data_IF_861780748498
#
_entry.id   IF_861780748498
#
_cell.length_a   1.000
_cell.length_b   1.000
_cell.length_c   1.000
_cell.angle_alpha   90.00
_cell.angle_beta   90.00
_cell.angle_gamma   90.00
#
_symmetry.space_group_name_H-M   'P 1'
#
loop_
_entity.id
_entity.type
_entity.pdbx_description
1 polymer ?
#
# COMPACT_ATOMS: atom_id res chain seq x y z
N UNK A 1 60.43 -28.23 -33.45
CA UNK A 1 58.54 -29.27 -33.46
C UNK A 1 58.73 -29.48 -31.63
N UNK A 2 57.82 -29.23 -30.83
CA UNK A 2 56.55 -28.84 -31.52
C UNK A 2 55.90 -27.67 -29.96
N UNK A 3 55.27 -26.57 -30.97
CA UNK A 3 54.70 -25.56 -29.86
C UNK A 3 53.27 -25.91 -29.95
N UNK A 4 52.81 -25.41 -28.90
CA UNK A 4 51.17 -25.79 -28.25
C UNK A 4 50.87 -26.50 -27.35
N UNK A 5 50.16 -26.53 -25.82
CA UNK A 5 49.21 -26.54 -25.83
C UNK A 5 48.38 -25.39 -25.02
N UNK A 6 47.53 -24.71 -25.65
CA UNK A 6 46.65 -23.89 -25.82
C UNK A 6 45.81 -24.05 -23.86
N UNK A 7 45.93 -23.18 -23.34
CA UNK A 7 45.17 -22.64 -22.07
C UNK A 7 43.57 -22.36 -22.91
N UNK A 8 42.96 -23.24 -22.85
CA UNK A 8 41.59 -22.95 -23.71
C UNK A 8 40.86 -22.23 -22.25
N UNK A 9 40.01 -21.41 -22.92
CA UNK A 9 38.88 -20.58 -22.13
C UNK A 9 38.09 -21.28 -20.82
N UNK A 10 38.16 -20.49 -20.45
CA UNK A 10 36.51 -20.81 -19.43
C UNK A 10 35.73 -19.56 -19.36
N UNK A 11 35.01 -19.35 -20.44
CA UNK A 11 34.42 -17.97 -20.37
C UNK A 11 33.35 -18.45 -19.62
N UNK A 12 32.78 -17.59 -18.93
CA UNK A 12 30.84 -17.71 -18.90
C UNK A 12 30.08 -18.83 -17.61
N UNK A 13 30.09 -18.49 -16.84
CA UNK A 13 28.93 -19.13 -16.19
C UNK A 13 28.48 -17.99 -14.46
N UNK A 14 28.06 -16.80 -14.96
CA UNK A 14 27.39 -15.79 -14.34
C UNK A 14 26.44 -15.17 -14.56
N UNK A 15 25.37 -15.09 -15.30
CA UNK A 15 24.47 -15.37 -15.92
C UNK A 15 23.27 -15.77 -15.73
N UNK A 16 23.21 -16.57 -14.75
CA UNK A 16 21.88 -17.83 -14.07
C UNK A 16 21.61 -17.31 -13.27
N UNK A 17 22.00 -16.85 -12.49
CA UNK A 17 21.75 -16.71 -10.40
C UNK A 17 20.32 -15.34 -10.92
N UNK A 18 20.48 -14.58 -11.26
CA UNK A 18 20.02 -12.91 -11.07
C UNK A 18 18.61 -13.47 -11.54
N UNK A 19 18.34 -13.87 -12.78
CA UNK A 19 16.88 -14.20 -13.16
C UNK A 19 15.86 -15.16 -11.99
N UNK A 20 16.77 -16.22 -11.24
CA UNK A 20 16.01 -17.05 -10.56
C UNK A 20 15.72 -16.59 -8.92
N UNK A 21 16.93 -15.86 -8.68
CA UNK A 21 16.16 -14.79 -7.31
C UNK A 21 15.15 -13.72 -7.89
N UNK A 22 15.13 -13.20 -9.06
CA UNK A 22 14.21 -11.93 -9.42
C UNK A 22 13.04 -12.61 -9.05
N UNK A 23 12.46 -14.05 -10.23
CA UNK A 23 11.25 -14.57 -9.76
C UNK A 23 11.04 -15.06 -8.31
N UNK A 24 11.39 -15.41 -7.63
CA UNK A 24 11.13 -15.70 -6.78
C UNK A 24 10.80 -14.63 -5.60
N UNK A 25 11.57 -13.51 -5.54
CA UNK A 25 11.12 -12.56 -4.87
C UNK A 25 9.57 -11.84 -5.73
N UNK A 26 9.51 -11.83 -6.71
CA UNK A 26 8.34 -11.57 -7.44
C UNK A 26 7.07 -12.38 -7.03
N UNK A 27 7.56 -13.66 -6.82
CA UNK A 27 6.53 -14.58 -6.38
C UNK A 27 6.05 -14.11 -4.54
N UNK A 28 7.24 -14.08 -3.60
CA UNK A 28 6.94 -13.73 -2.15
C UNK A 28 6.00 -12.47 -1.97
N UNK A 29 6.61 -11.78 -3.09
CA UNK A 29 5.66 -10.34 -2.98
C UNK A 29 4.15 -10.87 -3.30
N UNK A 30 3.92 -11.23 -4.51
CA UNK A 30 2.48 -11.40 -4.62
C UNK A 30 1.62 -12.66 -3.09
N UNK A 31 2.02 -13.06 -2.88
CA UNK A 31 1.43 -14.14 -1.68
C UNK A 31 1.44 -13.10 -0.59
N UNK A 32 2.34 -12.36 -0.49
CA UNK A 32 2.50 -11.20 0.88
C UNK A 32 1.20 -10.14 0.51
N UNK A 33 1.44 -9.60 -1.03
CA UNK A 33 -0.12 -8.76 -1.26
C UNK A 33 -1.26 -9.43 -1.26
N UNK A 34 -1.67 -11.09 -1.47
CA UNK A 34 -2.59 -11.73 -1.39
C UNK A 34 -2.75 -11.76 0.34
N UNK A 35 -1.76 -11.92 0.89
CA UNK A 35 -2.45 -11.85 2.41
C UNK A 35 -2.99 -10.98 3.25
N UNK A 36 -2.22 -9.74 2.78
CA UNK A 36 -2.54 -8.02 2.99
C UNK A 36 -3.92 -8.23 2.58
N UNK A 37 -4.23 -8.44 1.49
CA UNK A 37 -5.68 -8.26 0.97
C UNK A 37 -6.65 -9.32 1.59
N UNK A 38 -6.64 -10.74 1.68
CA UNK A 38 -7.38 -11.33 2.53
C UNK A 38 -7.73 -11.17 3.86
N UNK A 39 -6.96 -9.86 4.49
CA UNK A 39 -6.63 -9.51 6.13
C UNK A 39 -8.16 -9.00 6.31
N UNK A 40 -8.83 -9.64 7.50
CA UNK A 40 -10.11 -8.69 8.00
C UNK A 40 -10.28 -7.23 8.01
N UNK A 41 -9.31 -6.78 8.29
CA UNK A 41 -8.85 -5.49 8.14
C UNK A 41 -8.27 -4.53 7.31
N UNK A 42 -8.57 -5.26 5.72
CA UNK A 42 -8.06 -4.36 5.25
C UNK A 42 -9.10 -3.89 4.01
N UNK A 43 -10.60 -4.47 4.50
CA UNK A 43 -11.52 -3.64 3.84
C UNK A 43 -11.71 -2.04 4.74
N UNK A 44 -11.63 -2.25 6.01
CA UNK A 44 -11.39 -1.08 7.12
C UNK A 44 -10.16 -0.32 6.70
N UNK A 45 -9.15 -0.49 6.26
CA UNK A 45 -8.44 0.31 6.05
C UNK A 45 -8.18 1.29 5.07
N UNK A 46 -9.24 0.09 3.81
CA UNK A 46 -9.56 1.26 2.67
C UNK A 46 -10.44 2.05 3.08
N UNK A 47 -11.30 1.79 3.56
CA UNK A 47 -12.44 2.66 4.06
C UNK A 47 -11.96 3.92 4.76
N UNK A 48 -10.95 3.73 5.97
CA UNK A 48 -10.47 4.99 6.53
C UNK A 48 -9.48 5.80 5.78
N UNK A 49 -8.91 4.96 4.59
CA UNK A 49 -8.10 5.95 3.78
C UNK A 49 -9.53 6.66 2.81
N UNK A 50 -10.32 6.27 2.20
CA UNK A 50 -11.48 6.88 1.37
C UNK A 50 -11.79 8.16 2.40
N UNK A 51 -12.02 7.63 3.16
CA UNK A 51 -12.80 8.72 5.17
C UNK A 51 -11.57 10.14 4.83
N UNK A 52 -10.24 9.78 4.54
CA UNK A 52 -9.51 11.03 4.08
C UNK A 52 -9.75 11.51 3.61
N UNK A 53 -10.02 10.85 2.07
CA UNK A 53 -10.22 11.71 1.10
C UNK A 53 -11.12 12.75 0.87
N UNK A 54 -12.42 12.10 1.52
CA UNK A 54 -13.56 12.36 1.45
C UNK A 54 -13.32 14.28 2.26
N UNK A 55 -12.17 14.13 3.30
CA UNK A 55 -12.55 15.33 4.24
C UNK A 55 -11.35 16.62 3.02
N UNK A 56 -10.42 16.20 2.56
CA UNK A 56 -9.99 16.72 1.31
C UNK A 56 -10.87 17.25 0.30
N UNK A 57 -11.36 16.62 -0.33
CA UNK A 57 -11.99 16.47 -1.81
C UNK A 57 -13.54 17.47 -1.87
N UNK A 58 -13.97 17.37 -0.11
CA UNK A 58 -14.72 17.74 -0.05
C UNK A 58 -16.38 16.56 -0.76
N UNK A 59 -17.66 17.04 -0.43
CA UNK A 59 -18.77 16.27 -0.79
C UNK A 59 -19.20 16.52 -1.93
N UNK A 60 -17.97 16.81 -2.73
CA UNK A 60 -18.27 16.79 -4.58
C UNK A 60 -18.73 15.29 -4.75
N UNK A 61 -19.49 14.84 -5.21
CA UNK A 61 -20.56 13.64 -5.40
C UNK A 61 -19.77 12.66 -6.83
N UNK A 62 -18.69 13.41 -7.18
CA UNK A 62 -18.39 13.52 -8.73
C UNK A 62 -17.00 12.27 -8.81
N UNK A 63 -16.66 12.10 -7.43
CA UNK A 63 -15.45 11.02 -7.47
C UNK A 63 -16.25 9.59 -7.59
N UNK A 64 -16.32 9.35 -8.71
CA UNK A 64 -16.16 7.95 -9.67
C UNK A 64 -14.88 7.14 -9.05
N UNK A 65 -14.99 6.99 -7.69
CA UNK A 65 -13.59 6.11 -7.43
C UNK A 65 -13.85 4.74 -8.39
N UNK A 66 -13.48 4.61 -9.57
CA UNK A 66 -13.12 2.89 -9.97
C UNK A 66 -12.80 2.19 -9.52
N UNK A 67 -12.94 1.82 -7.99
CA UNK A 67 -12.14 0.72 -7.25
C UNK A 67 -12.56 -0.54 -7.52
N UNK A 68 -12.66 -1.21 -8.77
CA UNK A 68 -12.89 -2.44 -9.16
C UNK A 68 -12.76 -3.30 -7.80
N UNK A 69 -13.90 -3.14 -6.75
CA UNK A 69 -13.99 -4.60 -6.01
C UNK A 69 -13.25 -6.03 -6.91
N UNK A 70 -11.79 -6.06 -6.45
CA UNK A 70 -11.47 -7.70 -6.96
C UNK A 70 -12.65 -8.31 -6.00
N UNK A 71 -13.60 -8.66 -6.73
CA UNK A 71 -14.44 -9.55 -6.32
C UNK A 71 -13.24 -10.84 -6.67
N UNK A 72 -13.61 -11.82 -5.27
CA UNK A 72 -13.50 -12.64 -4.79
C UNK A 72 -12.03 -13.61 -5.67
N UNK A 73 -10.94 -13.79 -5.07
CA UNK A 73 -9.98 -14.60 -5.18
C UNK A 73 -10.51 -15.22 -4.16
N UNK A 74 -10.74 -16.40 -3.58
CA UNK A 74 -10.85 -17.38 -2.47
C UNK A 74 -9.89 -17.43 -2.03
N UNK A 75 -9.37 -15.79 -1.09
CA UNK A 75 -8.30 -16.59 -0.36
C UNK A 75 -8.41 -17.91 0.68
N UNK A 76 -8.13 -18.95 0.24
CA UNK A 76 -8.40 -20.25 1.18
C UNK A 76 -7.73 -19.69 2.63
N UNK A 77 -8.76 -20.06 3.28
CA UNK A 77 -9.18 -19.28 5.04
C UNK A 77 -7.67 -20.24 5.88
N UNK A 78 -6.57 -20.50 4.91
CA UNK A 78 -5.64 -21.62 6.27
C UNK A 78 -4.18 -20.31 6.24
N UNK A 79 -4.66 -18.95 5.59
CA UNK A 79 -3.34 -18.19 5.87
C UNK A 79 -2.92 -18.29 7.96
N UNK A 80 -1.94 -18.83 8.06
CA UNK A 80 -1.49 -18.87 9.28
C UNK A 80 -1.56 -17.64 10.25
N UNK A 81 -2.13 -17.67 11.21
CA UNK A 81 -2.02 -16.32 12.26
C UNK A 81 -0.58 -15.47 12.39
N UNK A 82 -0.28 -14.08 11.28
CA UNK A 82 0.81 -13.87 11.70
C UNK A 82 0.50 -12.57 12.74
N UNK A 83 1.27 -12.32 14.20
CA UNK A 83 1.06 -11.20 14.76
C UNK A 83 1.36 -9.70 14.32
N UNK A 84 2.41 -9.87 13.15
CA UNK A 84 3.11 -8.86 13.19
C UNK A 84 1.99 -8.14 11.98
N UNK A 85 1.53 -9.28 11.03
CA UNK A 85 0.47 -8.40 9.90
C UNK A 85 -0.37 -8.07 10.64
N UNK A 86 -1.32 -8.47 11.65
CA UNK A 86 -2.30 -8.02 12.69
C UNK A 86 -2.12 -6.86 13.16
N UNK A 87 -0.19 -6.63 13.61
CA UNK A 87 -0.26 -5.66 14.64
C UNK A 87 0.07 -4.32 13.59
N UNK A 88 0.53 -4.79 12.00
CA UNK A 88 0.82 -3.70 11.24
C UNK A 88 -0.21 -3.10 11.03
N UNK A 89 -1.30 -4.19 10.24
CA UNK A 89 -3.05 -3.61 9.85
C UNK A 89 -3.78 -2.73 10.99
N UNK A 90 -3.43 -3.03 12.52
CA UNK A 90 -4.08 -2.02 13.24
C UNK A 90 -3.53 -0.94 13.38
N UNK A 91 -2.32 -0.84 13.20
CA UNK A 91 -1.65 0.33 13.20
C UNK A 91 -1.87 1.30 11.89
N UNK A 92 -2.18 0.82 10.84
CA UNK A 92 -2.02 1.63 9.39
C UNK A 92 -3.56 2.00 9.98
N UNK A 93 -4.36 1.21 10.48
CA UNK A 93 -5.92 1.68 10.60
C UNK A 93 -6.16 3.14 11.59
N UNK A 94 -4.85 2.74 12.91
CA UNK A 94 -5.14 3.83 13.76
C UNK A 94 -4.41 5.15 13.15
N UNK A 95 -3.24 4.92 12.38
CA UNK A 95 -2.52 6.26 11.88
C UNK A 95 -3.59 7.00 11.01
N UNK A 96 -4.31 6.17 9.83
CA UNK A 96 -5.30 6.95 9.31
C UNK A 96 -6.52 7.37 10.22
N UNK A 97 -6.53 6.90 11.44
CA UNK A 97 -8.03 7.80 11.49
C UNK A 97 -7.65 9.00 12.60
N UNK A 98 -6.19 8.94 12.92
CA UNK A 98 -5.61 9.61 13.34
C UNK A 98 -5.54 11.44 12.70
N UNK A 99 -5.10 10.66 11.03
CA UNK A 99 -4.54 11.82 9.98
C UNK A 99 -5.86 12.54 9.58
N UNK A 100 -7.07 11.50 9.59
CA UNK A 100 -8.35 12.31 9.05
C UNK A 100 -8.88 13.30 10.68
N UNK A 101 -8.76 13.14 11.79
CA UNK A 101 -9.15 13.78 12.72
C UNK A 101 -7.85 14.99 12.25
N UNK A 102 -7.38 15.05 12.59
CA UNK A 102 -5.80 16.21 12.43
C UNK A 102 -6.57 16.84 11.37
N UNK A 103 -7.03 15.94 9.78
CA UNK A 103 -7.09 17.12 8.68
C UNK A 103 -8.53 17.90 8.62
N UNK A 104 -9.33 17.04 9.78
CA UNK A 104 -11.19 17.76 10.11
C UNK A 104 -10.85 18.79 11.03
N UNK A 105 -10.13 19.04 12.19
CA UNK A 105 -9.15 19.85 12.97
C UNK A 105 -8.38 21.05 11.97
N UNK A 106 -7.90 21.08 11.38
CA UNK A 106 -6.97 21.95 10.70
C UNK A 106 -8.23 22.93 9.89
N UNK A 107 -8.93 22.43 8.87
CA UNK A 107 -9.90 22.39 8.57
C UNK A 107 -10.95 23.61 8.66
N UNK A 108 -11.47 22.78 9.94
CA UNK A 108 -12.50 23.50 10.52
C UNK A 108 -11.97 24.75 11.43
N UNK A 109 -10.90 24.96 12.02
CA UNK A 109 -9.63 25.95 12.15
C UNK A 109 -9.42 26.84 11.40
N UNK A 110 -9.21 26.83 10.19
CA UNK A 110 -9.03 27.80 9.28
C UNK A 110 -10.58 28.44 8.73
N UNK A 111 -11.89 27.51 8.52
CA UNK A 111 -12.70 27.86 8.23
C UNK A 111 -13.30 28.98 9.01
N UNK A 112 -13.10 28.66 10.52
CA UNK A 112 -13.01 29.35 11.73
C UNK A 112 -12.70 30.70 11.69
N UNK A 113 -11.91 30.84 11.67
CA UNK A 113 -10.65 32.00 11.38
C UNK A 113 -11.06 32.75 9.95
N UNK A 114 -11.37 32.25 8.77
CA UNK A 114 -12.15 33.13 7.76
C UNK A 114 -13.05 33.85 8.03
N UNK A 115 -14.16 33.16 8.85
CA UNK A 115 -15.51 33.33 9.09
C UNK A 115 -15.08 34.75 9.91
N UNK A 116 -14.51 34.34 11.12
CA UNK A 116 -14.18 35.67 11.93
C UNK A 116 -13.72 36.77 11.08
N UNK A 117 -12.79 36.90 10.26
CA UNK A 117 -12.23 37.78 9.41
C UNK A 117 -13.67 38.64 8.89
N UNK A 118 -14.40 37.57 7.97
CA UNK A 118 -15.79 38.73 7.32
C UNK A 118 -16.95 38.88 8.37
N UNK A 119 -16.45 38.92 9.64
CA UNK A 119 -17.37 39.63 10.24
C UNK A 119 -16.88 40.70 10.97
N UNK A 120 -15.48 40.82 11.10
CA UNK A 120 -14.57 42.13 11.62
C UNK A 120 -14.27 43.23 10.14
N UNK A 121 -15.00 42.59 9.31
CA UNK A 121 -14.74 43.27 7.70
C UNK A 121 -16.24 44.01 7.11
N UNK A 122 -17.32 43.12 7.73
CA UNK A 122 -18.90 44.04 7.54
C UNK A 122 -19.15 44.43 8.64
#
# INVERSE_FOLDING_TARGET
>A
MDHRRITSEKAGDGRRQDEEVEVTRDEEMETLKNRIRGHELFRLLIEKHMDCLKVSLGDDEDVETTFEAAENTECSANSQPSPDLDKLMELHCMALGKLKEDMETELQETLSFISDMYLEIN
#
